data_IF_326190928856
#
_entry.id   IF_326190928856
#
_cell.length_a   1.000
_cell.length_b   1.000
_cell.length_c   1.000
_cell.angle_alpha   90.00
_cell.angle_beta   90.00
_cell.angle_gamma   90.00
#
_symmetry.space_group_name_H-M   'P 1'
#
loop_
_entity.id
_entity.type
_entity.pdbx_description
1 polymer ?
#
# COMPACT_ATOMS: atom_id res chain seq x y z
N UNK A 1 -23.00 -19.33 8.32
CA UNK A 1 -21.66 -18.60 8.57
C UNK A 1 -21.77 -16.63 8.69
N UNK A 2 -21.17 -16.26 9.79
CA UNK A 2 -21.21 -14.99 9.86
C UNK A 2 -20.84 -13.77 8.62
N UNK A 3 -21.60 -13.13 8.08
CA UNK A 3 -20.96 -12.05 6.97
C UNK A 3 -19.92 -11.50 7.47
N UNK A 4 -18.73 -11.60 6.23
CA UNK A 4 -17.76 -10.50 6.13
C UNK A 4 -18.23 -9.15 5.89
N UNK A 5 -17.34 -8.55 6.63
CA UNK A 5 -17.26 -6.58 6.89
C UNK A 5 -16.60 -6.40 5.48
N UNK A 6 -17.13 -5.95 4.29
CA UNK A 6 -16.63 -5.24 3.41
C UNK A 6 -16.54 -4.04 3.48
N UNK A 7 -15.12 -3.17 3.67
CA UNK A 7 -14.98 -2.12 3.70
C UNK A 7 -14.02 -1.55 2.06
N UNK A 8 -14.51 -0.57 1.25
CA UNK A 8 -13.99 -0.08 0.20
C UNK A 8 -13.71 1.47 0.94
N UNK A 9 -12.29 1.65 0.59
CA UNK A 9 -11.72 2.72 0.90
C UNK A 9 -11.66 3.56 -0.13
N UNK A 10 -11.80 4.60 0.08
CA UNK A 10 -12.33 6.11 -1.16
C UNK A 10 -13.24 5.84 -1.52
N UNK A 11 -14.22 5.41 -1.56
CA UNK A 11 -14.86 4.93 -2.97
C UNK A 11 -15.04 5.65 -3.96
N UNK A 12 -15.44 7.15 -3.42
CA UNK A 12 -15.64 8.25 -4.13
C UNK A 12 -14.32 9.21 -4.63
N UNK A 13 -13.17 8.77 -4.49
CA UNK A 13 -12.05 9.31 -4.28
C UNK A 13 -12.01 10.64 -3.99
N UNK A 14 -13.07 10.87 -3.43
CA UNK A 14 -13.10 12.41 -2.51
C UNK A 14 -12.54 12.86 -1.45
N UNK A 15 -12.34 11.79 -0.36
CA UNK A 15 -12.18 12.19 1.01
C UNK A 15 -11.06 12.52 1.39
N UNK A 16 -9.83 12.30 0.41
CA UNK A 16 -8.25 12.31 0.38
C UNK A 16 -8.00 11.74 1.92
N UNK A 17 -8.29 9.99 1.65
CA UNK A 17 -8.14 9.70 2.74
C UNK A 17 -6.74 9.86 3.25
N UNK A 18 -6.05 9.85 2.32
CA UNK A 18 -3.88 9.69 3.35
C UNK A 18 -3.63 8.22 2.24
N UNK A 19 -3.12 7.54 3.18
CA UNK A 19 -2.60 6.67 3.03
C UNK A 19 -2.82 5.20 4.30
N UNK A 20 -3.45 4.11 4.30
CA UNK A 20 -3.59 2.96 5.11
C UNK A 20 -2.14 1.99 4.98
N UNK A 21 -2.32 1.29 5.92
CA UNK A 21 -1.57 0.21 6.06
C UNK A 21 -2.74 -1.35 6.50
N UNK A 22 -3.26 -1.92 5.88
CA UNK A 22 -3.74 -3.32 5.90
C UNK A 22 -2.68 -4.26 6.05
N UNK A 23 -2.80 -4.79 7.10
CA UNK A 23 -2.00 -5.56 7.91
C UNK A 23 -2.81 -7.34 7.99
N UNK A 24 -2.23 -7.79 7.42
CA UNK A 24 -3.24 -9.34 6.76
C UNK A 24 -3.21 -10.18 8.17
N UNK A 25 -4.46 -10.35 8.33
CA UNK A 25 -5.24 -10.87 9.86
C UNK A 25 -6.08 -11.68 9.31
N UNK A 26 -6.52 -13.02 9.73
CA UNK A 26 -8.19 -13.38 9.87
C UNK A 26 -9.13 -12.81 10.64
N UNK A 27 -9.28 -11.08 10.70
CA UNK A 27 -10.34 -10.32 11.36
C UNK A 27 -11.51 -10.73 11.23
N UNK A 28 -11.94 -11.07 9.95
CA UNK A 28 -13.42 -11.00 8.79
C UNK A 28 -13.28 -9.86 8.23
N UNK A 29 -13.08 -8.85 8.32
CA UNK A 29 -12.85 -7.63 7.76
C UNK A 29 -12.30 -7.64 6.22
N UNK A 30 -12.71 -7.49 5.42
CA UNK A 30 -12.20 -7.24 3.85
C UNK A 30 -12.10 -6.19 3.53
N UNK A 31 -10.83 -5.48 3.61
CA UNK A 31 -10.65 -3.88 3.21
C UNK A 31 -10.21 -4.46 1.48
N UNK A 32 -11.00 -2.77 0.14
CA UNK A 32 -10.72 -3.18 -0.49
C UNK A 32 -10.24 -1.14 -1.39
N UNK A 33 -9.78 -1.72 -2.92
CA UNK A 33 -9.14 -0.15 -2.80
C UNK A 33 -8.99 -0.44 -4.69
N UNK A 34 -9.07 0.53 -5.05
CA UNK A 34 -9.44 1.16 -6.87
C UNK A 34 -7.69 1.30 -6.61
N UNK A 35 -7.19 0.41 -7.79
CA UNK A 35 -5.35 0.09 -7.69
C UNK A 35 -5.13 0.57 -9.08
N UNK A 36 -4.10 0.48 -9.16
CA UNK A 36 -3.31 0.52 -11.20
C UNK A 36 -3.33 1.59 -11.78
N UNK A 37 -3.46 2.73 -11.31
CA UNK A 37 -3.74 3.84 -12.42
C UNK A 37 -4.98 3.45 -13.10
N UNK A 38 -4.63 4.12 -14.36
CA UNK A 38 -5.92 4.36 -15.64
C UNK A 38 -6.51 2.83 -15.82
N UNK A 39 -5.74 1.59 -15.14
CA UNK A 39 -6.37 0.36 -15.10
C UNK A 39 -7.79 0.33 -14.31
N UNK A 40 -7.33 0.91 -13.74
CA UNK A 40 -8.82 0.97 -12.33
C UNK A 40 -9.04 -0.54 -12.01
N UNK A 41 -8.02 -1.16 -11.65
CA UNK A 41 -8.31 -2.31 -11.08
C UNK A 41 -8.73 -2.50 -9.77
N UNK A 42 -9.57 -3.28 -9.35
CA UNK A 42 -10.02 -3.44 -7.57
C UNK A 42 -9.06 -4.83 -6.97
N UNK A 43 -8.53 -4.37 -6.06
CA UNK A 43 -8.24 -5.78 -4.96
C UNK A 43 -8.68 -5.34 -3.27
N UNK A 44 -8.19 -6.30 -3.18
CA UNK A 44 -8.74 -6.75 -1.58
C UNK A 44 -7.91 -7.46 -1.01
N UNK A 45 -7.99 -7.22 0.22
CA UNK A 45 -7.49 -8.06 1.27
C UNK A 45 -7.91 -7.98 2.59
N UNK A 46 -7.85 -9.48 3.68
CA UNK A 46 -8.52 -9.46 4.85
C UNK A 46 -7.61 -9.24 6.05
N UNK A 47 -7.86 -8.17 7.08
CA UNK A 47 -7.29 -7.57 8.02
C UNK A 47 -7.72 -6.55 8.80
N UNK A 48 -6.51 -5.79 9.43
CA UNK A 48 -6.72 -4.67 10.18
C UNK A 48 -6.30 -3.23 9.58
N UNK A 49 -7.24 -2.35 9.42
CA UNK A 49 -6.88 -1.08 8.86
C UNK A 49 -5.85 -0.21 9.95
N UNK A 50 -4.56 0.21 9.76
CA UNK A 50 -4.20 1.58 10.34
C UNK A 50 -3.99 2.43 9.68
N UNK A 51 -4.88 3.60 10.13
CA UNK A 51 -4.77 4.93 9.40
C UNK A 51 -2.96 5.76 9.68
N UNK A 52 -2.23 6.04 8.57
CA UNK A 52 -0.85 6.63 8.56
C UNK A 52 -1.57 7.64 8.33
N UNK A 53 -1.20 8.99 9.42
CA UNK A 53 -1.47 10.29 9.70
C UNK A 53 -0.61 11.15 9.24
N UNK A 54 -0.26 11.75 8.12
CA UNK A 54 0.58 12.87 7.81
C UNK A 54 1.82 12.42 6.75
N UNK A 55 1.94 11.40 5.94
CA UNK A 55 2.90 11.19 4.75
C UNK A 55 2.97 11.80 3.60
N UNK A 56 3.99 12.97 4.47
CA UNK A 56 4.59 13.30 3.19
C UNK A 56 5.23 12.86 2.23
N UNK A 57 5.42 11.40 2.55
CA UNK A 57 6.06 10.74 1.34
C UNK A 57 4.89 10.30 0.65
N UNK A 58 3.64 10.29 0.88
CA UNK A 58 2.30 9.86 -0.33
C UNK A 58 2.90 10.83 -1.54
N UNK A 59 2.88 12.05 -1.87
CA UNK A 59 3.29 12.60 -2.76
C UNK A 59 5.00 12.05 -3.59
N UNK A 60 5.59 11.76 -2.73
CA UNK A 60 6.71 10.74 -3.54
C UNK A 60 6.34 9.30 -3.97
N UNK A 61 5.31 9.01 -3.55
CA UNK A 61 5.00 7.51 -3.80
C UNK A 61 3.94 8.42 -5.29
N UNK A 62 3.27 8.99 -5.48
CA UNK A 62 2.62 9.24 -6.70
C UNK A 62 3.11 9.93 -7.48
N UNK A 63 4.27 10.58 -7.32
CA UNK A 63 5.71 11.39 -8.51
C UNK A 63 6.51 9.50 -9.08
N UNK A 64 6.65 8.51 -7.90
CA UNK A 64 7.11 7.27 -8.18
C UNK A 64 6.50 6.79 -9.14
N UNK A 65 4.96 6.79 -9.13
CA UNK A 65 4.51 5.53 -9.77
C UNK A 65 3.73 6.56 -10.81
N UNK A 66 3.34 7.85 -10.89
CA UNK A 66 3.34 8.73 -12.13
C UNK A 66 4.07 8.73 -13.14
N UNK A 67 5.23 8.09 -12.99
CA UNK A 67 6.64 7.78 -14.24
C UNK A 67 5.95 6.44 -14.55
N UNK A 68 5.27 5.24 -14.41
CA UNK A 68 4.88 4.63 -15.21
C UNK A 68 2.97 4.35 -15.03
N UNK A 69 2.37 5.39 -15.26
CA UNK A 69 0.87 5.71 -15.28
C UNK A 69 0.07 4.67 -14.36
N UNK A 70 0.61 4.29 -13.41
CA UNK A 70 0.14 3.69 -12.09
C UNK A 70 0.14 2.43 -12.28
N UNK A 71 0.81 1.65 -13.69
CA UNK A 71 0.78 0.48 -13.10
C UNK A 71 1.81 -0.37 -14.09
N UNK A 72 2.89 -0.31 -12.26
CA UNK A 72 4.12 -0.75 -12.69
C UNK A 72 4.41 -2.34 -12.67
N UNK A 73 5.14 -2.69 -13.70
CA UNK A 73 5.21 -2.90 -14.77
C UNK A 73 4.20 -2.52 -15.87
N UNK A 74 4.20 -1.77 -16.45
CA UNK A 74 3.49 -1.41 -17.59
C UNK A 74 3.01 -2.65 -17.95
N UNK A 75 1.45 -3.05 -18.76
CA UNK A 75 0.98 -4.40 -19.59
C UNK A 75 2.21 -4.49 -20.59
N UNK A 76 2.87 -5.69 -20.79
CA UNK A 76 3.92 -5.65 -21.90
C UNK A 76 5.02 -5.49 -22.22
N UNK A 77 5.41 -4.50 -20.50
CA UNK A 77 7.12 -4.57 -20.29
C UNK A 77 6.94 -5.18 -18.98
N UNK A 78 8.12 -5.78 -19.89
CA UNK A 78 8.94 -6.98 -18.48
C UNK A 78 9.24 -6.30 -17.46
N UNK A 79 8.84 -6.99 -16.38
CA UNK A 79 9.71 -6.66 -14.53
C UNK A 79 11.28 -6.20 -15.04
N UNK A 80 11.89 -6.99 -15.82
CA UNK A 80 13.20 -6.54 -15.79
C UNK A 80 13.65 -5.56 -16.50
N UNK A 81 13.05 -4.72 -16.65
CA UNK A 81 13.05 -3.15 -16.76
C UNK A 81 12.87 -2.17 -15.39
N UNK A 82 12.36 -3.12 -14.65
CA UNK A 82 12.66 -2.51 -13.04
C UNK A 82 14.10 -2.46 -12.88
N UNK A 83 14.78 -1.24 -13.03
CA UNK A 83 16.01 -1.44 -12.48
C UNK A 83 16.49 -1.53 -11.21
N UNK A 84 17.63 -2.03 -10.58
CA UNK A 84 17.29 -2.58 -8.90
C UNK A 84 17.47 -0.69 -7.90
N UNK A 85 17.87 0.29 -9.09
CA UNK A 85 17.70 1.55 -8.81
C UNK A 85 16.37 1.93 -8.13
N UNK A 86 15.33 1.48 -9.13
CA UNK A 86 14.09 1.96 -8.87
C UNK A 86 13.57 1.56 -7.85
N UNK A 87 13.74 -0.02 -7.70
CA UNK A 87 13.32 -0.81 -6.46
C UNK A 87 13.94 -0.23 -4.98
N UNK A 88 15.28 0.09 -5.16
CA UNK A 88 15.71 0.84 -3.93
C UNK A 88 15.19 2.27 -3.97
N UNK A 89 15.11 2.69 -4.75
CA UNK A 89 13.68 4.15 -4.83
C UNK A 89 12.68 4.02 -3.74
N UNK A 90 12.00 2.79 -4.12
CA UNK A 90 10.71 2.55 -3.54
C UNK A 90 10.78 2.43 -2.16
N UNK A 91 12.11 1.27 -1.85
CA UNK A 91 12.39 0.49 -0.56
C UNK A 91 12.33 2.08 0.17
N UNK A 92 13.24 2.76 -0.11
CA UNK A 92 13.97 4.38 0.78
C UNK A 92 12.69 5.22 1.13
N UNK A 93 11.80 5.18 0.16
CA UNK A 93 10.58 5.75 0.15
C UNK A 93 9.52 5.30 1.60
N UNK A 94 9.29 4.19 1.30
CA UNK A 94 8.04 2.61 2.05
C UNK A 94 8.96 3.44 3.54
N UNK A 95 10.73 3.11 3.56
CA UNK A 95 10.91 3.01 4.66
C UNK A 95 11.02 4.61 5.65
N UNK A 96 10.66 5.57 4.69
CA UNK A 96 10.43 7.21 5.43
C UNK A 96 8.62 7.04 6.15
N UNK A 97 8.12 6.13 5.80
CA UNK A 97 6.62 6.40 5.84
C UNK A 97 6.62 5.25 7.34
N UNK A 98 6.51 6.45 8.54
CA UNK A 98 6.30 6.11 10.28
C UNK A 98 5.05 5.34 10.31
N UNK A 99 5.02 4.44 10.81
CA UNK A 99 4.25 3.55 11.80
C UNK A 99 4.41 2.98 13.20
N UNK A 100 3.51 3.16 13.67
CA UNK A 100 3.61 2.85 15.50
C UNK A 100 3.48 1.51 15.68
N UNK A 101 4.19 0.80 16.13
CA UNK A 101 3.84 -0.40 16.95
C UNK A 101 3.45 -0.29 18.52
N UNK A 102 1.87 -0.15 18.93
CA UNK A 102 1.40 0.16 20.01
C UNK A 102 1.35 -1.27 20.85
N UNK A 103 1.45 -1.42 21.75
CA UNK A 103 0.72 -2.44 23.03
C UNK A 103 0.11 -1.55 23.73
N UNK A 104 -0.57 -2.10 24.80
CA UNK A 104 -1.50 -1.62 26.20
C UNK A 104 -0.30 -1.01 27.06
N UNK A 105 1.25 -0.85 26.92
CA UNK A 105 2.08 -0.75 27.57
C UNK A 105 2.98 -0.08 26.93
N UNK A 106 3.37 -0.03 25.71
CA UNK A 106 4.18 1.14 24.93
C UNK A 106 4.21 1.32 23.40
N UNK A 107 4.17 2.17 23.07
CA UNK A 107 4.02 2.62 21.74
C UNK A 107 5.47 3.03 21.63
N UNK A 108 5.73 2.34 19.96
CA UNK A 108 7.26 2.74 19.75
C UNK A 108 6.98 2.88 18.20
N UNK A 109 8.39 3.87 17.40
CA UNK A 109 8.08 3.97 16.46
C UNK A 109 8.71 3.16 15.45
N UNK A 110 7.80 2.29 15.07
CA UNK A 110 9.02 1.35 13.23
C UNK A 110 8.47 1.86 12.00
N UNK A 111 9.68 1.35 11.18
CA UNK A 111 9.34 1.24 9.53
C UNK A 111 8.88 0.31 9.00
N UNK A 112 8.37 1.12 7.79
CA UNK A 112 7.78 0.28 6.87
C UNK A 112 8.91 -0.78 6.24
N UNK A 113 8.91 -2.06 5.59
CA UNK A 113 9.43 -2.45 4.65
C UNK A 113 9.19 -2.59 3.42
N UNK A 114 9.75 -2.47 2.27
CA UNK A 114 9.21 -2.84 1.11
C UNK A 114 9.25 -4.28 0.87
N UNK A 115 8.32 -4.88 0.65
CA UNK A 115 8.10 -6.59 0.53
C UNK A 115 8.62 -7.18 -0.87
N UNK A 116 9.83 -7.46 -0.98
CA UNK A 116 10.14 -7.68 -2.58
C UNK A 116 9.97 -8.94 -2.89
N UNK A 117 9.53 -9.91 -1.63
CA UNK A 117 8.84 -10.76 -2.24
C UNK A 117 7.99 -11.36 -2.88
N UNK A 118 6.72 -10.65 -2.36
CA UNK A 118 5.63 -10.05 -3.16
C UNK A 118 5.51 -9.40 -4.52
N UNK A 119 6.72 -8.74 -4.91
CA UNK A 119 6.51 -8.14 -6.33
C UNK A 119 5.61 -7.84 -7.06
N UNK A 120 5.69 -9.49 -7.59
CA UNK A 120 4.12 -9.81 -8.55
C UNK A 120 2.85 -8.75 -8.21
N UNK A 121 2.92 -8.90 -6.74
CA UNK A 121 1.64 -7.81 -5.88
C UNK A 121 1.59 -6.19 -6.53
N UNK A 122 2.82 -6.01 -6.64
CA UNK A 122 3.27 -4.68 -6.43
C UNK A 122 2.20 -3.58 -8.00
N UNK A 123 1.38 -2.52 -7.03
CA UNK A 123 0.60 -1.66 -8.27
C UNK A 123 0.88 -0.38 -7.33
N UNK A 124 0.10 0.64 -8.26
CA UNK A 124 -0.24 2.00 -7.76
C UNK A 124 -0.92 1.72 -6.64
N UNK A 125 -1.38 2.38 -5.65
CA UNK A 125 -2.53 1.95 -4.63
C UNK A 125 -2.05 0.62 -4.10
N UNK A 126 -1.02 0.16 -4.29
CA UNK A 126 -1.53 -1.84 -3.73
C UNK A 126 -0.16 -2.35 -3.58
N UNK A 127 0.74 -1.46 -2.28
CA UNK A 127 2.13 -1.45 -2.09
C UNK A 127 2.23 -2.59 -0.76
N UNK A 128 2.80 -3.94 -1.67
CA UNK A 128 3.16 -4.97 -0.60
C UNK A 128 4.18 -4.19 0.69
N UNK A 129 3.85 -4.93 1.73
CA UNK A 129 5.05 -4.26 2.88
C UNK A 129 5.14 -4.92 4.04
N UNK A 130 5.88 -5.67 4.69
CA UNK A 130 6.10 -5.85 6.09
C UNK A 130 6.13 -5.00 7.11
N UNK A 131 5.28 -4.91 8.24
CA UNK A 131 5.07 -4.37 9.16
C UNK A 131 5.97 -4.88 11.10
N UNK A 132 5.80 -4.15 11.86
CA UNK A 132 5.90 -4.81 13.14
C UNK A 132 4.96 -6.12 13.43
N UNK A 133 3.66 -5.52 12.52
CA UNK A 133 2.52 -6.42 13.18
C UNK A 133 1.97 -7.85 11.88
N UNK A 134 3.18 -7.73 11.08
CA UNK A 134 3.34 -8.73 10.10
C UNK A 134 2.92 -8.46 8.59
N UNK A 135 3.22 -9.16 7.76
CA UNK A 135 2.58 -8.70 6.22
C UNK A 135 1.56 -7.73 5.94
N UNK A 136 1.27 -6.50 5.19
CA UNK A 136 0.70 -5.81 4.90
C UNK A 136 0.64 -5.28 3.33
N UNK A 137 -0.53 -4.63 3.11
CA UNK A 137 -0.64 -3.64 1.99
C UNK A 137 -0.68 -2.52 2.74
N UNK A 138 0.32 -1.43 1.84
CA UNK A 138 -0.12 -0.36 1.99
C UNK A 138 -0.35 0.55 0.72
N UNK A 139 -1.58 1.07 0.99
CA UNK A 139 -2.50 1.70 0.28
C UNK A 139 -2.59 3.01 0.22
N UNK A 140 -2.44 3.69 -0.66
CA UNK A 140 -2.81 5.29 -1.17
C UNK A 140 -4.03 5.65 -2.39
N UNK A 141 -4.24 6.90 -2.13
CA UNK A 141 -5.28 7.26 -3.19
C UNK A 141 -4.56 6.94 -4.84
N UNK A 142 -5.48 6.29 -5.37
CA UNK A 142 -4.85 6.19 -6.82
C UNK A 142 -4.93 7.55 -7.61
N UNK A 143 -3.54 7.91 -8.39
CA UNK A 143 -3.37 8.98 -9.01
C UNK A 143 -3.90 9.09 -10.55
N UNK A 144 -5.32 9.10 -10.44
CA UNK A 144 -5.97 9.60 -11.66
C UNK A 144 -6.94 10.66 -12.40
#
# INVERSE_FOLDING_TARGET
MAERAYVFLDPDGSQGAGAVVVVQAPTGVVYASQVGGYANDERSVEGFAIPLFHPQHLHALEMFFGRYGGNPPYPGTPYEWWQEKDLQVLTEIVRGIPLWHTTREKDEPASLEFDRARLDELTEGWIPVLTSYGPGILTHQNCD
#
